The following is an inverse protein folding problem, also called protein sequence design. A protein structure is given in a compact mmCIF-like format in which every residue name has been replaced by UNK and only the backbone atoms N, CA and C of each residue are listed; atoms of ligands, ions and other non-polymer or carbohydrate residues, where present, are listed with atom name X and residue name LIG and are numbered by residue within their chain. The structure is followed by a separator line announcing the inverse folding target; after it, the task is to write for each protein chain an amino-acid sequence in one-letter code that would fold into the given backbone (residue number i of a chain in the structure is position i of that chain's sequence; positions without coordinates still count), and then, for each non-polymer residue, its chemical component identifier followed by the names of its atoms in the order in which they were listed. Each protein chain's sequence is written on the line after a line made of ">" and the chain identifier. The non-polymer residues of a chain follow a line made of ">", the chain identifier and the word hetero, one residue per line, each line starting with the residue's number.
data_IF_546602505448
#
_entry.id   IF_546602505448
#
_cell.length_a   1.000
_cell.length_b   1.000
_cell.length_c   1.000
_cell.angle_alpha   90.00
_cell.angle_beta   90.00
_cell.angle_gamma   90.00
#
_symmetry.space_group_name_H-M   'P 1'
#
loop_
_entity.id
_entity.type
_entity.pdbx_description
1 polymer ?
#
# COMPACT_ATOMS: atom_id res chain seq x y z
N UNK A 1 59.46 22.45 -5.53
CA UNK A 1 58.69 21.21 -5.44
C UNK A 1 59.40 20.91 -4.05
N UNK A 2 59.04 20.44 -2.98
CA UNK A 2 57.07 20.81 -2.30
C UNK A 2 57.19 20.34 -0.99
N UNK A 3 56.61 21.23 -0.17
CA UNK A 3 56.55 20.95 1.05
C UNK A 3 55.23 19.91 1.21
N UNK A 4 55.87 19.48 3.18
CA UNK A 4 54.35 19.18 3.72
C UNK A 4 54.40 20.41 5.18
N UNK A 5 53.64 20.76 5.21
CA UNK A 5 52.70 21.30 5.90
C UNK A 5 52.59 20.57 7.39
N UNK A 6 52.24 21.43 8.44
CA UNK A 6 51.76 21.39 9.42
C UNK A 6 50.39 20.84 9.84
N UNK A 7 50.41 20.19 10.92
CA UNK A 7 49.25 19.90 11.73
C UNK A 7 49.41 19.51 13.67
N UNK A 8 49.94 20.33 14.17
CA UNK A 8 49.14 21.21 15.24
C UNK A 8 48.27 19.96 16.21
N UNK A 9 48.40 19.13 17.10
CA UNK A 9 47.99 18.95 18.11
C UNK A 9 46.81 19.84 18.80
N UNK A 10 45.83 18.86 19.73
CA UNK A 10 45.63 19.35 20.88
C UNK A 10 44.66 17.99 21.18
N UNK A 11 44.63 17.27 22.35
CA UNK A 11 45.07 17.35 23.51
C UNK A 11 43.19 16.28 24.20
N UNK A 12 43.36 15.25 24.53
CA UNK A 12 42.75 14.63 25.60
C UNK A 12 41.24 15.81 26.18
N UNK A 13 40.27 15.46 25.94
CA UNK A 13 38.92 15.66 26.95
C UNK A 13 38.67 14.57 27.20
N UNK A 14 39.27 13.83 28.45
CA UNK A 14 38.34 13.03 29.46
C UNK A 14 37.20 13.77 29.87
N UNK A 15 36.04 13.40 29.48
CA UNK A 15 34.73 13.71 30.13
C UNK A 15 34.22 12.46 30.85
N UNK A 16 34.47 11.97 32.01
CA UNK A 16 33.79 11.10 33.13
C UNK A 16 32.64 11.48 33.53
N UNK A 17 31.61 11.80 32.56
CA UNK A 17 30.33 12.24 32.90
C UNK A 17 29.01 11.03 32.88
N UNK A 18 28.57 10.60 34.08
CA UNK A 18 28.24 9.43 34.18
C UNK A 18 26.40 9.57 32.90
N UNK A 19 27.02 8.15 32.24
CA UNK A 19 26.11 8.31 30.86
C UNK A 19 24.55 7.47 31.67
N UNK A 20 24.07 7.93 31.66
CA UNK A 20 22.67 7.28 32.08
C UNK A 20 22.41 6.28 30.07
N UNK A 21 21.82 4.86 30.51
CA UNK A 21 21.99 4.36 29.63
C UNK A 21 21.09 4.91 28.51
N UNK A 22 21.70 5.13 26.93
CA UNK A 22 20.86 5.76 26.31
C UNK A 22 19.62 4.57 25.82
N UNK A 23 18.66 4.91 25.94
CA UNK A 23 17.28 3.47 25.61
C UNK A 23 17.91 3.24 24.46
N UNK A 24 18.43 2.18 24.43
CA UNK A 24 17.98 1.41 23.50
C UNK A 24 17.32 1.37 22.06
N UNK A 25 18.11 1.93 20.79
CA UNK A 25 17.38 2.35 19.89
C UNK A 25 16.48 1.00 19.42
N UNK A 26 15.10 1.23 19.62
CA UNK A 26 13.95 0.05 19.30
C UNK A 26 14.16 -0.35 17.54
N UNK A 27 14.85 -1.37 17.22
CA UNK A 27 14.98 -1.57 15.50
C UNK A 27 14.90 -0.72 14.59
N UNK A 28 15.61 -0.72 14.28
CA UNK A 28 15.57 0.41 12.91
C UNK A 28 14.66 -0.04 11.96
N UNK A 29 13.91 0.76 11.98
CA UNK A 29 13.21 0.85 10.62
C UNK A 29 13.39 0.64 9.32
N UNK A 30 13.49 -0.13 8.66
CA UNK A 30 13.96 -0.23 7.09
C UNK A 30 14.00 1.15 6.61
N UNK A 31 14.89 1.45 5.97
CA UNK A 31 15.24 2.75 5.66
C UNK A 31 14.16 2.98 4.12
N UNK A 32 13.69 4.30 4.53
CA UNK A 32 12.56 4.04 3.11
C UNK A 32 13.14 4.62 1.90
N UNK A 33 12.84 3.82 0.80
CA UNK A 33 13.45 3.81 -1.03
C UNK A 33 12.05 4.73 -1.41
N UNK A 34 11.42 5.34 -0.55
CA UNK A 34 10.19 6.03 -1.67
C UNK A 34 9.34 6.71 -0.80
N UNK A 35 8.40 7.18 -1.32
CA UNK A 35 7.52 7.97 -0.68
C UNK A 35 6.15 7.53 -1.79
N UNK A 36 4.99 7.68 -0.57
CA UNK A 36 3.30 7.79 -1.57
C UNK A 36 2.26 8.00 -0.28
N UNK A 37 1.41 8.24 -1.03
CA UNK A 37 -0.12 8.66 -0.19
C UNK A 37 -0.86 7.46 0.88
N UNK A 38 -0.90 7.50 2.11
CA UNK A 38 -1.65 6.37 2.86
C UNK A 38 -3.47 6.08 1.93
N UNK A 39 -3.50 4.53 2.42
CA UNK A 39 -5.06 4.28 1.49
C UNK A 39 -6.31 4.54 2.63
N UNK A 40 -7.16 4.57 2.04
CA UNK A 40 -8.19 4.88 2.70
C UNK A 40 -8.53 2.84 3.65
N UNK A 41 -8.36 2.81 5.08
CA UNK A 41 -8.95 2.03 5.97
C UNK A 41 -10.44 1.76 5.62
N UNK A 42 -10.73 0.87 5.44
CA UNK A 42 -12.52 0.72 5.32
C UNK A 42 -12.64 -0.66 5.65
N UNK A 43 -13.66 -1.22 6.66
CA UNK A 43 -14.60 -2.26 7.34
C UNK A 43 -15.09 -3.45 5.67
N UNK A 44 -14.42 -4.52 5.73
CA UNK A 44 -14.48 -5.43 4.44
C UNK A 44 -16.00 -5.38 4.29
N UNK A 45 -16.81 -5.33 5.08
CA UNK A 45 -17.95 -6.47 5.02
C UNK A 45 -19.30 -4.60 4.86
N UNK A 46 -18.44 -3.59 5.26
CA UNK A 46 -19.28 -2.89 4.68
C UNK A 46 -19.37 -2.05 3.53
N UNK A 47 -17.81 -2.34 2.95
CA UNK A 47 -17.15 -2.06 1.54
C UNK A 47 -17.86 -3.06 0.46
N UNK A 48 -18.10 -4.61 1.01
CA UNK A 48 -18.73 -5.71 0.17
C UNK A 48 -19.86 -5.88 0.16
N UNK A 49 -20.77 -6.04 0.85
CA UNK A 49 -21.88 -5.96 0.89
C UNK A 49 -22.97 -4.93 1.33
N UNK A 50 -22.54 -3.95 2.81
CA UNK A 50 -23.08 -3.27 3.01
C UNK A 50 -23.54 -1.92 2.49
N UNK A 51 -22.61 -1.62 1.73
CA UNK A 51 -22.71 -0.12 1.07
C UNK A 51 -23.51 -0.91 -0.38
N UNK A 52 -22.92 -1.72 -0.97
CA UNK A 52 -23.75 -2.10 -1.86
C UNK A 52 -25.23 -2.64 -2.43
N UNK A 53 -25.56 -3.09 -1.40
CA UNK A 53 -26.91 -3.26 -0.55
C UNK A 53 -27.38 -2.41 -0.32
N UNK A 54 -27.17 -0.91 -0.13
CA UNK A 54 -27.56 0.39 0.27
C UNK A 54 -28.21 1.28 -1.26
N UNK A 55 -26.45 0.89 -1.89
CA UNK A 55 -26.75 1.53 -3.06
C UNK A 55 -27.03 0.98 -4.28
N UNK A 56 -28.08 -0.19 -4.40
CA UNK A 56 -28.11 -1.22 -5.20
C UNK A 56 -27.24 -1.56 -6.27
N UNK A 57 -25.89 -1.89 -5.77
CA UNK A 57 -25.22 -2.41 -6.60
C UNK A 57 -24.13 -1.49 -7.25
N UNK A 58 -24.12 0.08 -7.40
CA UNK A 58 -23.40 0.72 -7.47
C UNK A 58 -22.41 1.36 -6.63
N UNK A 59 -22.12 0.94 -5.73
CA UNK A 59 -21.27 1.27 -4.86
C UNK A 59 -19.72 0.54 -5.04
N UNK A 60 -19.87 -1.29 -5.82
CA UNK A 60 -18.61 -1.83 -6.62
C UNK A 60 -18.32 -0.98 -7.20
N UNK A 61 -18.84 -0.36 -8.28
CA UNK A 61 -17.81 0.56 -8.94
C UNK A 61 -17.24 1.94 -8.24
N UNK A 62 -17.41 2.57 -7.93
CA UNK A 62 -16.94 3.35 -7.07
C UNK A 62 -15.78 2.52 -6.46
N UNK A 63 -16.13 2.01 -5.61
CA UNK A 63 -15.25 0.81 -4.72
C UNK A 63 -14.16 0.56 -5.89
N UNK A 64 -14.42 0.16 -6.77
CA UNK A 64 -13.32 -0.32 -8.04
C UNK A 64 -12.32 0.54 -8.06
N UNK A 65 -12.96 1.50 -8.83
CA UNK A 65 -12.41 3.07 -9.31
C UNK A 65 -11.24 3.37 -8.23
N UNK A 66 -11.78 3.65 -6.88
CA UNK A 66 -11.35 4.17 -5.77
C UNK A 66 -10.12 3.64 -5.02
N UNK A 67 -10.13 1.93 -5.15
CA UNK A 67 -9.16 1.15 -4.63
C UNK A 67 -7.65 1.19 -5.54
N UNK A 68 -7.80 1.01 -7.32
CA UNK A 68 -6.80 1.45 -8.04
C UNK A 68 -6.33 2.90 -8.12
N UNK A 69 -6.82 4.14 -7.92
CA UNK A 69 -6.62 5.26 -7.70
C UNK A 69 -5.73 5.35 -6.37
N UNK A 70 -6.41 5.05 -5.44
CA UNK A 70 -5.47 4.67 -3.88
C UNK A 70 -4.09 3.96 -4.47
N UNK A 71 -4.31 2.80 -4.57
CA UNK A 71 -2.81 2.08 -5.35
C UNK A 71 -2.03 2.88 -5.87
N UNK A 72 -2.29 3.80 -6.70
CA UNK A 72 -1.26 3.79 -7.63
C UNK A 72 -0.46 5.79 -6.99
N UNK A 73 -1.96 5.98 -5.78
CA UNK A 73 -1.14 7.08 -5.13
C UNK A 73 -0.45 6.79 -4.02
N UNK A 74 -0.55 5.52 -3.00
CA UNK A 74 0.21 5.05 -2.48
C UNK A 74 1.47 4.28 -2.76
N UNK A 75 1.49 3.81 -4.42
CA UNK A 75 2.90 3.82 -5.07
C UNK A 75 2.67 4.20 -6.42
N UNK A 76 3.79 5.29 -6.67
CA UNK A 76 3.64 5.85 -8.06
C UNK A 76 4.29 4.48 -9.27
N UNK A 77 4.74 3.40 -8.87
CA UNK A 77 4.92 2.59 -9.89
C UNK A 77 3.98 1.67 -10.01
N UNK A 78 2.72 1.38 -9.23
CA UNK A 78 1.72 1.00 -9.67
C UNK A 78 1.04 1.89 -10.78
N UNK A 79 0.70 1.01 -11.87
CA UNK A 79 0.05 1.63 -13.11
C UNK A 79 -1.36 2.27 -12.28
N UNK A 80 -1.66 3.86 -13.06
CA UNK A 80 -2.60 4.49 -12.87
C UNK A 80 -4.00 3.48 -13.59
N UNK A 81 -4.94 2.43 -13.29
CA UNK A 81 -5.50 1.63 -13.79
C UNK A 81 -7.14 1.75 -13.43
N UNK A 82 -7.06 3.01 -13.07
CA UNK A 82 -8.64 3.62 -12.42
C UNK A 82 -9.56 3.64 -13.03
N UNK A 83 -9.63 4.80 -14.29
CA UNK A 83 -10.22 4.80 -15.44
C UNK A 83 -10.50 3.49 -16.22
N UNK A 84 -9.37 2.63 -16.33
CA UNK A 84 -9.70 1.35 -17.05
C UNK A 84 -10.18 0.03 -16.08
N UNK A 85 -10.39 0.22 -15.05
CA UNK A 85 -11.12 -0.48 -13.95
C UNK A 85 -12.72 0.09 -14.18
N UNK A 86 -12.56 1.01 -13.92
CA UNK A 86 -14.55 1.27 -13.76
C UNK A 86 -14.67 1.63 -15.37
N UNK A 87 -13.92 1.32 -16.43
CA UNK A 87 -14.24 1.31 -17.79
C UNK A 87 -14.63 -0.23 -17.65
N UNK A 88 -13.83 -1.37 -17.75
CA UNK A 88 -13.92 -2.54 -17.86
C UNK A 88 -15.13 -3.09 -17.14
N UNK A 89 -15.81 -2.34 -16.08
CA UNK A 89 -17.24 -2.97 -15.32
C UNK A 89 -18.16 -2.19 -16.27
N UNK A 90 -18.32 -1.25 -16.52
CA UNK A 90 -19.37 -0.25 -17.46
C UNK A 90 -19.54 -1.24 -18.62
N UNK A 91 -18.18 -1.52 -19.51
CA UNK A 91 -18.24 -2.03 -20.58
C UNK A 91 -18.10 -3.93 -20.61
N UNK A 92 -18.00 -4.54 -19.18
CA UNK A 92 -17.89 -5.61 -18.73
C UNK A 92 -19.18 -6.51 -19.60
N UNK A 93 -20.37 -6.53 -19.86
CA UNK A 93 -21.42 -7.07 -20.39
C UNK A 93 -20.39 -7.14 -21.85
N UNK A 94 -20.43 -5.77 -22.65
CA UNK A 94 -19.77 -6.29 -24.03
C UNK A 94 -18.90 -7.20 -24.38
N UNK A 95 -17.69 -7.49 -23.60
CA UNK A 95 -16.70 -8.23 -23.20
C UNK A 95 -17.05 -9.31 -22.60
N UNK A 96 -18.40 -9.78 -22.60
CA UNK A 96 -18.56 -10.81 -21.72
C UNK A 96 -17.97 -11.38 -20.65
N UNK A 97 -17.83 -10.30 -19.65
CA UNK A 97 -17.45 -9.82 -18.27
C UNK A 97 -15.72 -10.53 -18.16
N UNK A 98 -15.25 -11.18 -19.63
CA UNK A 98 -13.51 -11.12 -19.21
C UNK A 98 -12.54 -10.36 -19.00
N UNK A 99 -13.79 -8.70 -19.97
CA UNK A 99 -12.52 -7.53 -19.12
C UNK A 99 -12.32 -7.49 -17.48
N UNK A 100 -13.75 -7.18 -16.67
CA UNK A 100 -13.40 -7.08 -15.71
C UNK A 100 -12.71 -8.36 -15.09
N UNK A 101 -12.85 -9.40 -15.19
CA UNK A 101 -12.19 -10.51 -14.42
C UNK A 101 -10.60 -10.27 -14.60
N UNK A 102 -10.21 -9.97 -15.70
CA UNK A 102 -8.98 -9.38 -15.89
C UNK A 102 -8.25 -8.33 -15.15
N UNK A 103 -8.92 -7.52 -14.97
CA UNK A 103 -8.79 -6.05 -13.99
C UNK A 103 -8.49 -6.45 -12.38
N UNK A 104 -9.95 -7.75 -11.88
CA UNK A 104 -9.64 -8.77 -10.34
C UNK A 104 -8.32 -9.02 -10.37
N UNK A 105 -8.13 -9.91 -11.34
CA UNK A 105 -6.64 -10.58 -11.27
C UNK A 105 -5.40 -9.73 -11.24
N UNK A 106 -5.25 -8.49 -12.30
CA UNK A 106 -4.38 -7.80 -12.00
C UNK A 106 -4.42 -6.82 -10.60
N UNK A 107 -5.66 -6.60 -9.77
CA UNK A 107 -5.85 -5.90 -9.06
C UNK A 107 -5.08 -6.84 -7.82
N UNK A 108 -5.35 -7.85 -7.65
CA UNK A 108 -4.66 -8.82 -6.57
C UNK A 108 -3.03 -8.77 -6.89
N UNK A 109 -2.38 -8.54 -8.08
CA UNK A 109 -1.16 -8.52 -7.81
C UNK A 109 -0.75 -6.63 -7.49
N UNK A 110 -1.16 -5.68 -8.02
CA UNK A 110 -0.83 -4.90 -7.28
C UNK A 110 -1.08 -4.27 -6.03
N UNK A 111 -1.75 -5.04 -5.25
CA UNK A 111 -2.48 -4.89 -3.93
C UNK A 111 -0.94 -5.80 -3.39
N UNK A 112 -0.44 -6.94 -3.94
CA UNK A 112 1.42 -7.57 -3.86
C UNK A 112 1.95 -6.44 -3.31
N UNK A 113 1.91 -5.67 -4.63
CA UNK A 113 3.09 -4.86 -4.70
C UNK A 113 3.17 -4.10 -3.78
N UNK A 114 1.77 -3.53 -3.66
CA UNK A 114 1.71 -2.74 -2.37
C UNK A 114 2.33 -3.12 -0.62
N UNK A 115 1.91 -4.55 -0.55
CA UNK A 115 2.11 -5.23 0.50
C UNK A 115 3.58 -5.16 0.54
N UNK A 116 4.62 -5.73 -0.58
CA UNK A 116 6.07 -5.47 -0.04
C UNK A 116 6.64 -3.80 0.13
N UNK A 117 5.65 -2.79 -1.14
CA UNK A 117 6.38 -1.60 -1.07
C UNK A 117 6.04 -0.84 0.42
N UNK A 118 5.08 -1.67 1.35
CA UNK A 118 4.80 -1.09 3.07
C UNK A 118 5.64 -2.30 3.53
N UNK A 119 6.61 -3.13 2.70
CA UNK A 119 7.57 -3.87 3.47
C UNK A 119 6.84 -5.29 4.54
N UNK A 120 5.54 -5.79 3.85
CA UNK A 120 5.00 -6.59 4.23
C UNK A 120 5.45 -8.12 3.38
N UNK A 121 4.85 -9.03 3.94
CA UNK A 121 5.24 -10.37 3.19
C UNK A 121 3.89 -10.04 2.24
N UNK A 122 3.96 -10.57 0.91
CA UNK A 122 2.84 -10.25 -0.30
C UNK A 122 2.08 -11.46 0.30
N UNK A 123 0.60 -11.03 1.06
CA UNK A 123 -0.50 -12.14 0.79
C UNK A 123 -1.49 -12.53 -0.07
N UNK A 124 -1.80 -11.24 -0.57
CA UNK A 124 -2.50 -11.41 -1.86
C UNK A 124 -2.50 -12.00 -2.96
N UNK A 125 -3.36 -12.36 -3.63
CA UNK A 125 -3.17 -13.50 -4.42
C UNK A 125 -4.15 -13.25 -5.50
N UNK A 126 -3.67 -13.03 -7.04
CA UNK A 126 -4.81 -12.37 -7.90
C UNK A 126 -5.29 -13.83 -8.36
N UNK A 127 -4.96 -15.12 -8.22
CA UNK A 127 -5.92 -16.31 -8.58
C UNK A 127 -6.67 -16.32 -7.71
N UNK A 128 -6.47 -16.28 -6.11
CA UNK A 128 -7.90 -16.52 -5.26
C UNK A 128 -8.85 -15.41 -4.83
N UNK A 129 -8.37 -14.30 -5.72
CA UNK A 129 -9.20 -13.20 -5.61
C UNK A 129 -10.00 -13.20 -7.04
N UNK A 130 -9.51 -14.18 -7.78
CA UNK A 130 -10.64 -14.14 -8.94
C UNK A 130 -11.36 -15.56 -9.08
N UNK A 131 -10.83 -16.64 -7.87
CA UNK A 131 -12.17 -17.56 -7.63
C UNK A 131 -13.16 -16.95 -6.49
N UNK A 132 -12.85 -15.86 -5.65
CA UNK A 132 -13.68 -15.32 -4.75
C UNK A 132 -14.16 -14.23 -5.76
N UNK A 133 -14.07 -13.83 -6.73
CA UNK A 133 -14.61 -12.70 -7.38
C UNK A 133 -15.98 -13.52 -8.07
N UNK A 134 -15.85 -14.98 -8.82
CA UNK A 134 -16.83 -15.66 -9.15
C UNK A 134 -17.88 -15.77 -8.40
N UNK A 135 -17.33 -16.26 -7.25
CA UNK A 135 -18.55 -16.69 -5.92
C UNK A 135 -19.20 -15.42 -4.79
N UNK A 136 -18.72 -13.76 -5.67
CA UNK A 136 -18.90 -12.72 -4.79
C UNK A 136 -17.99 -12.40 -3.92
N UNK A 137 -16.90 -12.98 -3.16
CA UNK A 137 -16.98 -12.64 -2.09
C UNK A 137 -15.30 -11.66 -2.01
N UNK A 138 -14.70 -11.69 -4.00
CA UNK A 138 -13.54 -10.60 -4.36
C UNK A 138 -13.07 -9.46 -3.39
N UNK A 139 -14.55 -8.57 -3.36
CA UNK A 139 -14.34 -7.00 -2.76
C UNK A 139 -13.87 -7.55 -1.28
N UNK A 140 -14.22 -8.33 -0.47
CA UNK A 140 -14.34 -8.43 0.67
C UNK A 140 -12.80 -9.14 1.00
N UNK A 141 -12.70 -9.78 0.35
CA UNK A 141 -10.97 -10.66 -0.27
C UNK A 141 -9.78 -9.45 0.16
N UNK A 142 -10.24 -8.75 -1.25
CA UNK A 142 -9.11 -7.66 -1.84
C UNK A 142 -9.28 -6.40 -0.29
N UNK A 143 -10.19 -6.24 0.33
CA UNK A 143 -10.59 -4.80 1.05
C UNK A 143 -9.80 -5.39 2.47
N UNK A 144 -9.50 -6.86 2.96
CA UNK A 144 -8.86 -7.29 3.86
C UNK A 144 -7.36 -6.78 3.48
N UNK A 145 -7.14 -7.77 2.43
CA UNK A 145 -5.17 -7.73 1.80
C UNK A 145 -4.85 -5.81 1.81
N UNK A 146 -5.88 -4.83 1.21
CA UNK A 146 -5.65 -3.29 1.65
C UNK A 146 -5.33 -2.81 2.74
N UNK A 147 -6.35 -3.27 3.55
CA UNK A 147 -6.53 -3.15 5.01
C UNK A 147 -5.03 -3.49 5.78
N UNK A 148 -4.86 -4.96 5.88
CA UNK A 148 -2.77 -4.82 6.04
C UNK A 148 -2.24 -3.73 6.04
N UNK A 149 -2.08 -3.48 4.46
CA UNK A 149 -1.32 -1.97 4.15
C UNK A 149 -1.61 -0.73 4.89
N UNK A 150 -2.66 -0.92 5.24
CA UNK A 150 -3.20 0.36 6.06
C UNK A 150 -2.69 0.37 7.57
N UNK A 151 -2.70 -0.60 8.06
CA UNK A 151 -2.97 -1.05 9.60
C UNK A 151 -1.36 -0.82 10.01
N UNK A 152 -0.15 -1.24 8.74
CA UNK A 152 1.54 -0.99 8.92
C UNK A 152 1.34 0.42 9.33
N UNK A 153 0.87 1.37 8.78
CA UNK A 153 0.72 3.07 9.29
C UNK A 153 0.05 3.34 10.56
N UNK A 154 -0.50 2.81 10.92
CA UNK A 154 -1.16 2.88 12.07
C UNK A 154 -2.17 4.19 12.13
N UNK A 155 -2.19 4.81 12.82
CA UNK A 155 -3.29 6.04 12.81
C UNK A 155 -2.94 6.97 11.84
N UNK A 156 -1.88 6.75 10.73
CA UNK A 156 -1.56 7.68 9.54
C UNK A 156 -2.97 7.83 8.81
N UNK A 157 -3.10 9.01 8.68
CA UNK A 157 -4.72 9.69 7.57
C UNK A 157 -4.34 9.43 6.47
N UNK A 158 -5.98 8.99 5.78
CA UNK A 158 -5.62 8.73 4.64
C UNK A 158 -5.31 10.06 3.72
N UNK A 159 -4.59 9.85 2.69
CA UNK A 159 -3.81 10.79 1.81
C UNK A 159 -2.78 11.64 2.34
N UNK A 160 -2.18 11.15 3.74
CA UNK A 160 -0.98 11.51 4.23
C UNK A 160 0.11 11.19 3.73
N UNK A 161 1.06 11.42 3.31
CA UNK A 161 2.80 10.88 3.14
C UNK A 161 3.11 9.61 4.01
N UNK A 162 3.63 8.47 3.72
CA UNK A 162 3.98 7.69 4.41
C UNK A 162 4.82 7.35 3.42
N UNK A 163 6.05 5.91 4.04
CA UNK A 163 7.34 5.84 3.48
C UNK A 163 7.07 4.13 3.24
N UNK A 164 7.64 4.14 2.05
CA UNK A 164 7.72 3.14 1.01
C UNK A 164 9.67 2.26 1.13
N UNK A 165 9.05 0.96 1.80
CA UNK A 165 10.52 0.33 2.39
C UNK A 165 10.99 -1.01 0.88
N UNK A 166 10.57 -0.63 -0.32
CA UNK A 166 10.75 -1.81 -1.03
C UNK A 166 10.28 -0.67 -2.87
#
# INVERSE_FOLDING_TARGET
>A
MSYPQQGQGQQQQAYQGGYAPAPAQQGAAPAAVGAGLNMKRRNPVGAWLGLPMITFGIYGLVWFFKVHNELHQYDRRIDNAATNALLSMLFGAITLGIWPLIMYVKLGGRIAEAQRAAGLQPTCSGGMGFLLGIIGFGVLYYQIQLNKVVDRYGDTPAGQQVSLVA
#
